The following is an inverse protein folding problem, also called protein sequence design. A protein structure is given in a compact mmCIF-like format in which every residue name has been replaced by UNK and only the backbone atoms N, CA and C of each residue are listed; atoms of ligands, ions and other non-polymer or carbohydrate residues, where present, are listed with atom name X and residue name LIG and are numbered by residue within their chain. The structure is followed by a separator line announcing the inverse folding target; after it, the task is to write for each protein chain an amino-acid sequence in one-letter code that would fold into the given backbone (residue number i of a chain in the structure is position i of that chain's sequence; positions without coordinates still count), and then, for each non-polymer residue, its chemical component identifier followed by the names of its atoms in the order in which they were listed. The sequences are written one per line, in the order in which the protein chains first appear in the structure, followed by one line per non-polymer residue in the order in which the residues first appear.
data_IF_320251536448
#
_entry.id   IF_320251536448
#
_cell.length_a   1.000
_cell.length_b   1.000
_cell.length_c   1.000
_cell.angle_alpha   90.00
_cell.angle_beta   90.00
_cell.angle_gamma   90.00
#
_symmetry.space_group_name_H-M   'P 1'
#
loop_
_entity.id
_entity.type
_entity.pdbx_description
1 polymer ?
#
# COMPACT_ATOMS: atom_id res chain seq x y z
N UNK A 1 -0.27 -0.25 -0.45
CA UNK A 1 -0.78 0.43 -0.26
C UNK A 1 -0.19 1.40 0.44
N UNK A 2 0.31 2.54 -0.36
CA UNK A 2 0.96 3.76 1.12
C UNK A 2 -0.27 4.59 1.59
N UNK A 3 -0.31 5.02 2.55
CA UNK A 3 -1.60 6.10 2.79
C UNK A 3 -2.96 5.13 3.13
N UNK A 4 -2.75 3.44 3.59
CA UNK A 4 -4.04 2.81 3.56
C UNK A 4 -4.88 3.22 4.71
N UNK A 5 -4.43 3.82 5.99
CA UNK A 5 -5.26 4.05 7.43
C UNK A 5 -5.83 5.43 7.03
N UNK A 6 -5.65 6.08 5.33
CA UNK A 6 -6.41 7.47 5.22
C UNK A 6 -7.91 6.67 4.25
N UNK A 7 -8.82 7.83 4.41
CA UNK A 7 -10.60 7.49 3.64
C UNK A 7 -10.54 6.76 2.80
N UNK A 8 -9.02 7.31 1.56
CA UNK A 8 -9.72 6.43 0.46
C UNK A 8 -8.97 5.05 0.57
N UNK A 9 -7.77 4.96 1.07
CA UNK A 9 -7.04 3.50 1.47
C UNK A 9 -7.71 2.39 2.00
N UNK A 10 -8.43 3.15 3.12
CA UNK A 10 -8.94 2.25 3.49
C UNK A 10 -10.39 1.49 2.82
N UNK A 11 -11.29 1.95 2.41
CA UNK A 11 -12.27 1.76 1.53
C UNK A 11 -11.74 0.75 -0.26
N UNK A 12 -10.62 1.29 -0.65
CA UNK A 12 -9.65 0.31 -1.58
C UNK A 12 -9.49 -0.86 -1.17
N UNK A 13 -8.62 -0.61 0.29
CA UNK A 13 -8.05 -2.33 1.13
C UNK A 13 -9.40 -2.99 0.95
N UNK A 14 -10.88 -2.25 1.53
CA UNK A 14 -12.11 -3.10 1.54
C UNK A 14 -12.07 -3.67 -0.05
N UNK A 15 -12.41 -3.24 -0.82
CA UNK A 15 -12.78 -3.81 -2.18
C UNK A 15 -11.83 -4.58 -2.33
N UNK A 16 -10.72 -4.75 -1.98
CA UNK A 16 -9.30 -5.60 -2.57
C UNK A 16 -9.60 -6.70 -1.66
N UNK A 17 -9.94 -6.77 -0.73
CA UNK A 17 -10.02 -7.86 0.72
C UNK A 17 -11.41 -8.80 0.18
N UNK A 18 -12.26 -8.12 -0.79
CA UNK A 18 -13.96 -8.85 -1.29
C UNK A 18 -13.79 -8.76 -2.23
N UNK A 19 -12.71 -8.43 -3.15
CA UNK A 19 -13.25 -8.53 -4.81
C UNK A 19 -12.41 -9.14 -5.33
N UNK A 20 -11.18 -9.49 -4.77
CA UNK A 20 -9.99 -10.04 -5.43
C UNK A 20 -9.14 -10.78 -4.43
N UNK A 21 -8.12 -11.49 -5.10
CA UNK A 21 -7.41 -12.34 -4.33
C UNK A 21 -5.94 -11.49 -4.14
N UNK A 22 -5.84 -10.60 -3.98
CA UNK A 22 -4.60 -10.15 -3.86
C UNK A 22 -3.95 -9.97 -2.28
N UNK A 23 -2.52 -9.69 -2.48
CA UNK A 23 -1.95 -9.44 -0.86
C UNK A 23 -2.35 -8.26 -1.00
N UNK A 24 -2.16 -8.12 0.22
CA UNK A 24 -1.90 -6.27 0.50
C UNK A 24 -1.31 -6.07 1.39
N UNK A 25 0.27 -5.13 1.01
CA UNK A 25 1.17 -4.48 2.35
C UNK A 25 0.40 -3.00 2.26
N UNK A 26 -0.51 -3.16 3.70
CA UNK A 26 -0.87 -1.58 4.32
C UNK A 26 0.03 -0.98 4.73
N UNK A 27 0.38 0.51 4.58
CA UNK A 27 1.46 1.26 5.10
C UNK A 27 1.03 2.36 5.63
N UNK A 28 1.02 2.96 6.25
CA UNK A 28 0.34 3.94 6.94
C UNK A 28 0.90 4.43 8.23
N UNK A 29 1.17 5.53 9.06
CA UNK A 29 1.17 5.60 10.01
C UNK A 29 0.22 5.42 11.28
N UNK A 30 -1.35 5.73 11.21
CA UNK A 30 -2.35 5.20 11.82
C UNK A 30 -3.18 4.19 11.01
N UNK A 31 -3.74 2.94 11.58
CA UNK A 31 -4.70 2.35 11.39
C UNK A 31 -5.84 2.35 11.59
N UNK A 32 -6.43 3.37 12.02
CA UNK A 32 -8.05 3.60 12.89
C UNK A 32 -8.78 3.21 11.94
N UNK A 33 -9.08 3.36 10.54
CA UNK A 33 -9.77 3.08 9.35
C UNK A 33 -9.96 1.63 8.82
N UNK A 34 -8.68 0.84 9.52
CA UNK A 34 -8.48 -0.62 8.42
C UNK A 34 -8.39 -1.37 9.75
N UNK A 35 -8.59 -0.93 11.18
CA UNK A 35 -8.63 -2.01 12.39
C UNK A 35 -9.10 -2.85 12.17
N UNK A 36 -10.60 -2.81 11.73
CA UNK A 36 -11.89 -3.60 11.38
C UNK A 36 -11.72 -5.00 9.98
N UNK A 37 -10.45 -4.25 9.14
CA UNK A 37 -9.99 -5.91 8.26
C UNK A 37 -8.87 -6.16 8.93
N UNK A 38 -8.09 -6.14 9.80
CA UNK A 38 -7.08 -6.21 10.64
C UNK A 38 -7.39 -7.42 11.45
N UNK A 39 -8.45 -7.08 12.56
CA UNK A 39 -9.27 -7.80 13.24
C UNK A 39 -10.85 -8.38 13.50
N UNK A 40 -11.13 -9.33 13.39
CA UNK A 40 -10.36 -10.72 14.02
C UNK A 40 -9.37 -11.13 13.30
N UNK A 41 -8.44 -12.19 13.50
CA UNK A 41 -7.58 -12.89 12.60
C UNK A 41 -8.62 -14.17 12.46
N UNK A 42 -9.76 -14.49 12.71
CA UNK A 42 -10.52 -15.28 11.81
C UNK A 42 -10.92 -14.77 10.10
N UNK A 43 -10.35 -13.57 9.82
CA UNK A 43 -11.80 -13.10 8.83
C UNK A 43 -10.37 -13.85 7.43
N UNK A 44 -11.43 -14.50 6.28
CA UNK A 44 -11.19 -15.13 5.14
C UNK A 44 -9.70 -14.20 4.43
N UNK A 45 -9.65 -12.71 4.83
CA UNK A 45 -8.22 -12.39 4.22
C UNK A 45 -6.93 -11.67 5.42
N UNK A 46 -7.09 -12.83 6.75
CA UNK A 46 -6.21 -12.30 7.49
C UNK A 46 -4.62 -12.89 6.98
N UNK A 47 -4.73 -13.31 6.50
CA UNK A 47 -3.37 -14.18 5.50
C UNK A 47 -3.01 -13.01 4.66
N UNK A 48 -4.06 -12.13 4.10
CA UNK A 48 -3.81 -11.59 3.02
C UNK A 48 -3.53 -9.95 3.07
N UNK A 49 -3.73 -9.76 4.20
CA UNK A 49 -3.31 -8.17 4.08
C UNK A 49 -2.42 -8.17 5.78
N UNK A 50 -1.38 -7.39 5.55
CA UNK A 50 -0.68 -6.84 6.41
C UNK A 50 -0.23 -5.71 6.39
N UNK A 51 -0.72 -4.84 8.12
CA UNK A 51 0.32 -3.62 8.26
C UNK A 51 1.20 -2.91 8.82
N UNK A 52 1.66 -2.34 8.30
CA UNK A 52 3.06 -1.67 8.63
C UNK A 52 2.72 -0.64 8.82
N UNK A 53 3.22 0.04 10.53
CA UNK A 53 3.09 1.11 10.87
C UNK A 53 4.80 1.77 10.41
N UNK A 54 4.73 2.75 9.42
CA UNK A 54 5.48 3.21 9.01
C UNK A 54 5.76 4.50 8.69
N UNK A 55 6.66 5.66 9.23
CA UNK A 55 6.40 7.11 8.36
C UNK A 55 7.13 6.96 6.98
N UNK A 56 6.61 7.46 5.97
CA UNK A 56 6.71 7.89 4.86
C UNK A 56 8.51 9.09 4.43
N UNK A 57 7.97 9.55 5.01
CA UNK A 57 8.96 10.50 5.39
C UNK A 57 10.70 10.45 5.81
N UNK A 58 10.58 9.40 6.39
CA UNK A 58 12.19 9.35 7.09
C UNK A 58 12.38 7.53 7.69
N UNK A 59 11.70 6.55 6.95
CA UNK A 59 11.80 5.31 7.18
C UNK A 59 12.49 4.51 5.87
N UNK A 60 13.72 4.38 6.48
CA UNK A 60 14.57 3.14 5.35
C UNK A 60 13.64 1.82 5.00
N UNK A 61 13.45 1.12 5.48
CA UNK A 61 12.33 -0.51 5.83
C UNK A 61 10.98 -0.09 4.48
N UNK A 62 11.28 1.14 4.25
CA UNK A 62 9.91 1.34 3.15
C UNK A 62 10.74 0.61 1.60
N UNK A 63 11.73 1.16 1.32
CA UNK A 63 12.30 0.85 0.01
C UNK A 63 12.32 -0.79 0.45
N UNK A 64 12.56 -1.55 1.66
CA UNK A 64 12.09 -3.11 0.97
C UNK A 64 11.22 -3.63 0.80
N UNK A 65 9.78 -2.30 1.06
CA UNK A 65 8.40 -3.05 0.90
C UNK A 65 8.22 -2.53 -0.33
N UNK A 66 8.60 -1.58 -0.86
CA UNK A 66 8.63 -1.32 -2.30
C UNK A 66 9.23 -2.38 -3.26
N UNK A 67 10.31 -3.03 -2.46
CA UNK A 67 10.91 -3.76 -3.70
C UNK A 67 10.19 -5.21 -3.62
N UNK A 68 9.60 -5.77 -2.39
CA UNK A 68 8.69 -7.02 -2.28
C UNK A 68 7.28 -6.91 -3.08
N UNK A 69 6.97 -5.50 -3.68
CA UNK A 69 5.68 -5.32 -4.13
C UNK A 69 5.32 -5.45 -5.20
N UNK A 70 4.88 -6.19 -6.07
CA UNK A 70 4.43 -5.96 -7.71
C UNK A 70 3.70 -4.78 -8.29
N UNK A 71 2.70 -3.92 -6.93
CA UNK A 71 1.99 -2.73 -7.66
C UNK A 71 2.65 -2.08 -6.11
N UNK A 72 2.76 -1.21 -6.16
CA UNK A 72 2.94 0.39 -5.20
C UNK A 72 1.78 1.38 -5.31
N UNK A 73 0.75 1.37 -4.81
CA UNK A 73 -0.11 2.24 -4.92
C UNK A 73 -0.17 3.58 -3.87
N UNK A 74 0.14 4.74 -4.21
CA UNK A 74 0.39 6.01 -3.40
C UNK A 74 -0.67 7.08 -3.44
N UNK A 75 -1.63 6.78 -1.54
CA UNK A 75 -2.34 8.13 -1.72
C UNK A 75 -2.18 9.55 -1.36
N UNK A 76 -0.91 9.93 -1.64
CA UNK A 76 -0.48 11.04 -1.09
C UNK A 76 -0.47 11.85 -2.04
N UNK A 77 -1.38 12.93 -2.23
CA UNK A 77 -1.05 13.76 -3.07
C UNK A 77 -0.37 14.77 -2.65
N UNK A 78 0.99 14.98 -3.04
CA UNK A 78 1.98 15.56 -2.61
C UNK A 78 2.43 16.43 -4.23
N UNK A 79 2.08 17.43 -3.98
CA UNK A 79 2.43 18.71 -4.72
C UNK A 79 4.21 19.09 -4.25
N UNK A 80 4.33 18.70 -4.40
CA UNK A 80 6.04 19.20 -4.46
C UNK A 80 6.75 20.08 -5.59
N UNK A 81 6.62 21.52 -5.13
CA UNK A 81 7.40 22.14 -6.27
C UNK A 81 9.11 21.77 -6.28
N UNK A 82 9.57 21.88 -7.47
CA UNK A 82 10.65 21.48 -8.16
C UNK A 82 11.24 19.88 -8.07
N UNK A 83 11.37 19.18 -8.81
CA UNK A 83 12.23 17.63 -8.52
C UNK A 83 11.86 16.62 -8.15
N UNK A 84 10.67 16.21 -8.01
CA UNK A 84 10.41 14.67 -8.55
C UNK A 84 9.07 14.92 -9.60
N UNK A 85 9.66 14.15 -11.06
CA UNK A 85 8.23 13.96 -11.94
C UNK A 85 7.44 13.14 -11.38
N UNK A 86 6.65 12.96 -10.20
CA UNK A 86 5.50 11.92 -9.56
C UNK A 86 4.06 12.47 -10.85
N UNK A 87 4.06 11.73 -11.69
CA UNK A 87 2.57 12.11 -12.98
C UNK A 87 1.59 11.49 -11.92
N UNK A 88 0.40 12.63 -11.81
CA UNK A 88 -0.76 12.02 -11.52
C UNK A 88 -1.45 11.39 -12.00
N UNK A 89 -1.65 10.22 -11.51
CA UNK A 89 -2.93 9.08 -12.33
C UNK A 89 -1.81 8.26 -12.68
N UNK A 90 -0.86 7.45 -12.00
CA UNK A 90 -0.04 6.76 -12.25
C UNK A 90 -0.41 5.19 -11.36
N UNK A 91 -1.22 4.36 -11.70
CA UNK A 91 -0.72 3.28 -11.73
C UNK A 91 0.64 2.39 -12.14
N UNK A 92 1.64 3.32 -11.03
CA UNK A 92 3.31 2.12 -11.63
C UNK A 92 3.18 0.75 -11.01
N UNK A 93 2.54 0.18 -12.33
CA UNK A 93 2.99 -1.52 -12.05
C UNK A 93 4.54 -0.99 -12.16
N UNK A 94 5.41 -1.99 -11.32
CA UNK A 94 6.88 -2.18 -11.19
C UNK A 94 6.51 -3.63 -11.49
N UNK A 95 6.34 -3.78 -12.70
CA UNK A 95 6.76 -5.14 -13.28
C UNK A 95 8.06 -5.04 -13.16
N UNK A 96 8.86 -5.82 -12.36
CA UNK A 96 9.58 -6.73 -12.27
C UNK A 96 10.14 -6.78 -13.76
N UNK A 97 10.89 -6.35 -14.48
CA UNK A 97 11.15 -6.98 -15.64
C UNK A 97 13.10 -7.85 -15.30
N UNK A 98 12.60 -8.43 -14.81
CA UNK A 98 13.61 -9.99 -14.72
C UNK A 98 12.75 -11.04 -14.55
N UNK A 99 12.27 -11.40 -16.31
CA UNK A 99 12.48 -12.65 -17.30
C UNK A 99 13.20 -12.59 -17.78
N UNK A 100 14.67 -12.49 -17.70
CA UNK A 100 15.71 -13.24 -18.76
C UNK A 100 16.43 -13.89 -17.81
N UNK A 101 16.35 -15.33 -17.51
CA UNK A 101 16.46 -16.92 -17.92
C UNK A 101 15.98 -17.76 -17.16
#
# INVERSE_FOLDING_TARGET
MIGAGGFIGSHLCEKLMSETPHKVLAVDVYDDKIKHLLEPSSQPWADRIQFHRINIKNDSRLEGLIRMADLVIFRTLLALNNRVSVNVFGFRLCLNSDLDL
#
